data_IF_153843797008
#
_entry.id   IF_153843797008
#
_cell.length_a   1.000
_cell.length_b   1.000
_cell.length_c   1.000
_cell.angle_alpha   90.00
_cell.angle_beta   90.00
_cell.angle_gamma   90.00
#
_symmetry.space_group_name_H-M   'P 1'
#
loop_
_entity.id
_entity.type
_entity.pdbx_description
1 polymer ?
#
# COMPACT_ATOMS: atom_id res chain seq x y z
N UNK A 1 -21.99 -5.35 9.22
CA UNK A 1 -23.09 -4.03 8.50
C UNK A 1 -22.17 -2.53 9.41
N UNK A 2 -21.09 -2.40 10.21
CA UNK A 2 -20.56 -1.84 11.16
C UNK A 2 -19.58 -1.13 10.32
N UNK A 3 -18.81 -1.70 9.21
CA UNK A 3 -17.46 -1.58 8.46
C UNK A 3 -17.84 -0.21 7.87
N UNK A 4 -18.86 -0.33 7.09
CA UNK A 4 -19.07 1.17 6.31
C UNK A 4 -19.22 2.02 6.73
N UNK A 5 -19.67 2.30 8.16
CA UNK A 5 -20.07 3.65 8.92
C UNK A 5 -18.64 4.30 9.31
N UNK A 6 -17.53 3.65 10.00
CA UNK A 6 -16.20 4.07 10.10
C UNK A 6 -15.14 4.52 9.14
N UNK A 7 -15.78 3.99 7.92
CA UNK A 7 -14.55 4.42 6.67
C UNK A 7 -15.07 6.21 6.34
N UNK A 8 -16.11 6.39 6.40
CA UNK A 8 -17.19 7.61 5.99
C UNK A 8 -16.40 9.04 6.33
N UNK A 9 -16.05 8.48 8.30
CA UNK A 9 -15.75 9.39 9.07
C UNK A 9 -14.43 10.04 8.94
N UNK A 10 -13.49 8.87 8.76
CA UNK A 10 -11.99 9.02 8.20
C UNK A 10 -11.62 9.85 6.93
N UNK A 11 -12.35 9.54 5.86
CA UNK A 11 -12.47 9.98 4.77
C UNK A 11 -12.46 11.64 4.15
N UNK A 12 -13.44 12.02 5.29
CA UNK A 12 -13.73 13.58 5.43
C UNK A 12 -13.19 14.44 6.17
N UNK A 13 -12.33 13.75 6.79
CA UNK A 13 -10.86 14.68 7.43
C UNK A 13 -9.69 14.83 6.86
N UNK A 14 -9.25 14.16 6.25
CA UNK A 14 -8.41 14.50 5.48
C UNK A 14 -7.95 15.19 3.75
N UNK A 15 -10.07 15.15 3.41
CA UNK A 15 -10.00 15.90 1.96
C UNK A 15 -10.09 17.33 2.06
N UNK A 16 -8.91 17.91 2.21
CA UNK A 16 -8.88 19.14 1.85
C UNK A 16 -7.16 19.74 1.43
N UNK A 17 -7.55 20.41 0.27
CA UNK A 17 -6.47 21.04 -0.75
C UNK A 17 -5.16 20.29 -1.94
N UNK A 18 -5.40 20.60 -3.00
CA UNK A 18 -4.40 21.34 -3.21
C UNK A 18 -3.11 20.87 -4.30
N UNK A 19 -3.28 20.77 -5.40
CA UNK A 19 -2.62 21.05 -6.86
C UNK A 19 -1.07 20.30 -6.87
N UNK A 20 -1.28 18.69 -7.05
CA UNK A 20 -0.30 18.54 -7.98
C UNK A 20 -1.23 17.73 -8.82
N UNK A 21 -1.07 17.18 -10.05
CA UNK A 21 -1.77 16.28 -11.00
C UNK A 21 -2.38 14.87 -10.59
N UNK A 22 -3.50 15.36 -10.38
CA UNK A 22 -4.93 14.36 -9.04
C UNK A 22 -5.69 13.87 -10.62
N UNK A 23 -6.07 12.84 -10.59
CA UNK A 23 -7.16 12.24 -11.43
C UNK A 23 -8.48 12.78 -10.24
N UNK A 24 -8.99 13.81 -11.04
CA UNK A 24 -10.19 14.55 -10.58
C UNK A 24 -11.51 13.12 -10.46
N UNK A 25 -11.56 12.69 -9.97
CA UNK A 25 -12.66 11.75 -9.03
C UNK A 25 -14.40 12.77 -9.58
N UNK A 26 -15.11 12.45 -10.19
CA UNK A 26 -16.18 13.42 -11.08
C UNK A 26 -16.68 13.68 -9.49
N UNK A 27 -16.84 13.06 -8.33
CA UNK A 27 -17.50 13.33 -7.06
C UNK A 27 -16.71 13.24 -6.24
N UNK A 28 -15.65 13.95 -5.53
CA UNK A 28 -14.65 13.44 -4.77
C UNK A 28 -15.36 13.66 -2.98
N UNK A 29 -14.51 13.04 -2.21
CA UNK A 29 -15.25 13.75 -0.95
C UNK A 29 -15.02 14.66 -0.43
N UNK A 30 -15.74 15.60 0.01
CA UNK A 30 -16.06 16.94 0.75
C UNK A 30 -16.73 17.71 0.00
N UNK A 31 -17.55 17.39 -1.17
CA UNK A 31 -18.74 18.43 -1.55
C UNK A 31 -19.89 17.91 -1.03
N UNK A 32 -20.94 18.76 -0.80
CA UNK A 32 -22.10 18.87 -0.40
C UNK A 32 -22.98 17.77 -0.21
N UNK A 33 -22.95 17.18 -1.44
CA UNK A 33 -23.74 15.68 -2.70
C UNK A 33 -23.00 14.85 -2.03
N UNK A 34 -21.93 14.66 -1.67
CA UNK A 34 -20.74 13.49 -1.41
C UNK A 34 -21.39 13.20 0.05
N UNK A 35 -21.75 14.23 1.05
CA UNK A 35 -22.35 13.71 2.61
C UNK A 35 -23.65 13.06 2.71
N UNK A 36 -24.19 13.33 1.48
CA UNK A 36 -26.43 12.88 1.14
C UNK A 36 -25.78 11.72 0.55
N UNK A 37 -25.00 11.01 -0.39
CA UNK A 37 -24.75 9.99 -0.78
C UNK A 37 -24.71 8.41 0.12
N UNK A 38 -26.04 7.90 -0.04
CA UNK A 38 -25.37 6.22 0.26
C UNK A 38 -23.68 5.67 -0.05
N UNK A 39 -23.72 4.98 0.54
CA UNK A 39 -22.15 4.24 0.63
C UNK A 39 -22.23 3.67 -0.81
N UNK A 40 -22.92 2.53 -0.93
CA UNK A 40 -23.06 2.40 -2.81
C UNK A 40 -23.00 3.39 -3.59
N UNK A 41 -23.55 4.46 -3.62
CA UNK A 41 -23.27 5.46 -4.67
C UNK A 41 -22.27 6.16 -4.26
N UNK A 42 -21.39 6.36 -3.04
CA UNK A 42 -20.16 6.51 -3.44
C UNK A 42 -19.45 5.93 -3.95
N UNK A 43 -19.47 4.70 -3.43
CA UNK A 43 -18.44 3.95 -4.38
C UNK A 43 -18.52 3.51 -5.92
N UNK A 44 -20.28 3.77 -6.33
CA UNK A 44 -20.21 4.02 -7.62
C UNK A 44 -19.40 4.94 -8.48
N UNK A 45 -19.33 6.19 -7.64
CA UNK A 45 -19.09 7.65 -8.28
C UNK A 45 -17.41 7.51 -8.23
N UNK A 46 -16.93 6.43 -7.77
CA UNK A 46 -15.09 5.95 -7.88
C UNK A 46 -14.83 5.34 -8.79
N UNK A 47 -15.54 4.47 -9.16
CA UNK A 47 -15.73 3.70 -10.46
C UNK A 47 -15.47 4.89 -11.66
N UNK A 48 -13.46 4.33 -12.24
CA UNK A 48 -13.56 5.37 -13.75
C UNK A 48 -14.02 4.39 -14.79
N UNK A 49 -14.58 5.15 -15.78
CA UNK A 49 -15.02 4.67 -17.12
C UNK A 49 -14.24 3.49 -17.84
N UNK A 50 -13.99 2.65 -18.07
CA UNK A 50 -13.57 1.42 -18.75
C UNK A 50 -12.50 2.56 -20.15
N UNK A 51 -13.35 3.21 -21.18
CA UNK A 51 -13.04 3.81 -22.13
C UNK A 51 -12.17 5.04 -21.40
N UNK A 52 -11.89 5.96 -20.19
CA UNK A 52 -10.88 6.19 -20.06
C UNK A 52 -9.67 5.79 -19.25
N UNK A 53 -9.83 4.37 -18.66
CA UNK A 53 -8.43 3.97 -18.00
C UNK A 53 -8.01 3.23 -18.87
N UNK A 54 -7.75 2.90 -19.94
CA UNK A 54 -7.15 2.34 -21.10
C UNK A 54 -6.69 3.02 -21.63
N UNK A 55 -6.98 4.84 -21.38
CA UNK A 55 -6.26 5.96 -22.15
C UNK A 55 -5.34 6.32 -21.22
N UNK A 56 -5.31 6.08 -20.00
CA UNK A 56 -4.61 7.03 -18.59
C UNK A 56 -3.58 6.29 -19.03
N UNK A 57 -2.25 7.40 -18.99
CA UNK A 57 -0.74 6.75 -18.92
C UNK A 57 -0.37 6.00 -17.20
N UNK A 58 0.47 4.81 -17.02
CA UNK A 58 1.04 4.34 -16.13
C UNK A 58 0.77 5.72 -14.73
N UNK A 59 1.39 6.77 -15.18
CA UNK A 59 1.82 7.97 -13.93
C UNK A 59 0.35 8.07 -13.55
N UNK A 60 -0.45 8.58 -14.80
CA UNK A 60 -2.54 8.52 -13.99
C UNK A 60 -2.72 7.76 -13.27
N UNK A 61 -2.80 6.68 -13.91
CA UNK A 61 -3.25 5.15 -13.41
C UNK A 61 -2.50 5.45 -11.46
N UNK A 62 -1.59 5.41 -11.54
CA UNK A 62 -0.90 5.68 -10.08
C UNK A 62 -1.52 7.01 -9.25
N UNK A 63 -1.85 8.04 -9.83
CA UNK A 63 -2.35 9.49 -9.27
C UNK A 63 -3.83 8.64 -8.87
N UNK A 64 -4.65 8.55 -9.90
CA UNK A 64 -5.65 7.62 -9.42
C UNK A 64 -5.61 6.52 -8.36
N UNK A 65 -4.81 5.77 -8.15
CA UNK A 65 -5.05 4.71 -7.02
C UNK A 65 -4.52 5.84 -6.19
N UNK A 66 -3.42 6.95 -6.16
CA UNK A 66 -3.11 7.56 -4.83
C UNK A 66 -3.98 8.57 -3.84
N UNK A 67 -4.49 9.24 -5.09
CA UNK A 67 -5.93 9.91 -4.90
C UNK A 67 -7.49 8.89 -4.16
N UNK A 68 -7.68 7.47 -4.76
CA UNK A 68 -8.60 7.18 -3.98
C UNK A 68 -9.17 7.70 -2.90
N UNK A 69 -10.70 8.00 -3.38
CA UNK A 69 -11.33 8.52 -2.12
C UNK A 69 -11.74 7.68 -0.90
N UNK A 70 -11.62 6.68 -1.02
CA UNK A 70 -11.31 5.23 0.18
C UNK A 70 -9.57 4.68 0.62
N UNK A 71 -8.88 5.55 -0.26
CA UNK A 71 -7.55 4.33 0.06
C UNK A 71 -7.21 4.41 1.70
N UNK A 72 -7.44 5.58 2.21
CA UNK A 72 -7.23 5.67 3.90
C UNK A 72 -7.82 4.92 4.30
N UNK A 73 -9.01 4.15 4.32
CA UNK A 73 -10.18 3.63 5.37
C UNK A 73 -8.99 2.58 5.17
N UNK A 74 -8.02 1.76 4.73
CA UNK A 74 -7.78 0.83 4.96
C UNK A 74 -6.80 0.35 6.69
N UNK A 75 -6.88 1.74 7.38
CA UNK A 75 -6.39 1.63 8.58
C UNK A 75 -7.60 1.41 9.59
N UNK A 76 -8.77 2.04 9.14
CA UNK A 76 -9.82 1.28 10.10
C UNK A 76 -10.20 0.12 10.09
N UNK A 77 -9.39 -0.60 9.47
CA UNK A 77 -9.53 -2.42 8.94
C UNK A 77 -8.90 -3.22 9.83
N UNK A 78 -9.55 -3.66 10.81
CA UNK A 78 -8.77 -4.94 12.05
C UNK A 78 -7.75 -5.76 10.71
N UNK A 79 -8.10 -6.48 10.06
CA UNK A 79 -7.08 -6.70 8.68
C UNK A 79 -7.03 -6.06 7.31
N UNK A 80 -5.98 -5.68 7.37
CA UNK A 80 -4.97 -5.01 6.50
C UNK A 80 -5.29 -5.18 5.48
N UNK A 81 -4.72 -6.62 5.01
CA UNK A 81 -4.53 -7.33 3.95
C UNK A 81 -5.36 -7.82 2.92
N UNK A 82 -6.65 -7.98 3.86
CA UNK A 82 -7.93 -8.07 3.34
C UNK A 82 -8.41 -7.24 2.84
N UNK A 83 -8.17 -6.05 3.90
CA UNK A 83 -8.96 -4.68 3.04
C UNK A 83 -8.40 -3.77 1.99
N UNK A 84 -7.38 -4.09 1.66
CA UNK A 84 -6.39 -3.63 1.04
C UNK A 84 -6.90 -4.56 -0.48
N UNK A 85 -7.41 -5.83 -0.23
CA UNK A 85 -7.76 -7.18 -1.41
C UNK A 85 -9.16 -6.18 -1.38
N UNK A 86 -10.04 -6.19 -0.77
CA UNK A 86 -11.05 -5.38 -1.05
C UNK A 86 -11.30 -3.92 -1.89
N UNK A 87 -10.25 -3.27 -1.26
CA UNK A 87 -10.12 -2.17 -2.09
C UNK A 87 -9.55 -2.71 -3.91
N UNK A 88 -8.58 -3.23 -4.09
CA UNK A 88 -8.12 -3.52 -5.42
C UNK A 88 -9.54 -3.94 -5.88
N UNK A 89 -10.20 -5.15 -5.69
CA UNK A 89 -10.99 -5.56 -6.46
C UNK A 89 -12.10 -4.34 -6.84
N UNK A 90 -12.54 -3.89 -6.30
CA UNK A 90 -13.57 -2.60 -6.11
C UNK A 90 -13.30 -1.35 -7.39
N UNK A 91 -11.78 -0.81 -7.38
CA UNK A 91 -11.25 0.34 -7.57
C UNK A 91 -10.91 -0.33 -8.98
N UNK A 92 -11.36 0.60 -9.84
CA UNK A 92 -11.03 0.70 -11.38
C UNK A 92 -9.29 0.70 -11.33
N UNK A 93 -8.89 1.67 -10.92
CA UNK A 93 -7.48 2.20 -10.90
C UNK A 93 -6.31 1.26 -10.26
N UNK A 94 -7.23 0.96 -9.10
CA UNK A 94 -6.11 -0.11 -8.63
C UNK A 94 -6.01 -2.00 -9.37
N UNK A 95 -7.52 -2.00 -9.99
CA UNK A 95 -7.53 -3.07 -11.15
C UNK A 95 -6.89 -3.30 -12.68
N UNK A 96 -6.44 -1.83 -13.11
CA UNK A 96 -5.70 -1.40 -13.90
C UNK A 96 -4.41 -1.55 -13.57
N UNK A 97 -3.74 -1.19 -12.27
CA UNK A 97 -2.22 -1.07 -11.58
C UNK A 97 -2.20 -2.11 -11.52
N UNK A 98 -2.26 -3.64 -11.39
CA UNK A 98 -1.93 -4.95 -11.22
C UNK A 98 -2.09 -5.38 -12.66
N UNK A 99 -3.15 -4.92 -13.30
CA UNK A 99 -3.20 -5.68 -15.05
C UNK A 99 -1.97 -5.39 -15.86
N UNK A 100 -1.01 -4.16 -15.12
CA UNK A 100 -0.36 -3.98 -16.77
C UNK A 100 1.28 -3.61 -15.90
N UNK A 101 2.21 -4.37 -16.31
CA UNK A 101 3.64 -4.91 -15.52
C UNK A 101 4.34 -3.03 -15.77
N UNK A 102 4.11 -2.40 -16.64
CA UNK A 102 4.67 -0.75 -16.62
C UNK A 102 3.66 0.47 -15.45
N UNK A 103 2.34 -0.12 -15.03
CA UNK A 103 1.95 0.43 -14.15
C UNK A 103 2.15 0.12 -12.92
N UNK A 104 2.89 -0.99 -12.66
CA UNK A 104 3.28 -1.43 -11.49
C UNK A 104 4.62 -0.75 -11.15
N UNK A 105 5.28 -1.06 -12.59
CA UNK A 105 6.85 -0.05 -12.43
C UNK A 105 6.75 1.27 -11.88
N UNK A 106 5.43 2.30 -12.47
CA UNK A 106 5.49 3.11 -11.86
C UNK A 106 4.93 3.55 -10.84
N UNK A 107 4.25 2.56 -10.06
CA UNK A 107 3.74 2.65 -8.95
C UNK A 107 5.06 2.84 -7.74
N UNK A 108 5.68 2.01 -7.94
CA UNK A 108 7.13 1.60 -7.43
C UNK A 108 7.77 3.06 -7.52
N UNK A 109 8.21 3.21 -8.87
CA UNK A 109 8.81 4.66 -8.76
C UNK A 109 8.24 5.79 -7.93
N UNK A 110 7.06 5.63 -7.86
CA UNK A 110 6.39 6.73 -7.06
C UNK A 110 6.45 6.73 -5.61
N UNK A 111 6.62 5.06 -5.05
CA UNK A 111 6.60 4.56 -3.99
C UNK A 111 8.23 5.53 -3.63
N UNK A 112 9.38 4.79 -4.00
CA UNK A 112 10.52 5.45 -4.10
C UNK A 112 11.16 7.03 -4.00
N UNK A 113 9.92 7.89 -4.96
CA UNK A 113 10.19 8.94 -4.53
C UNK A 113 9.70 9.53 -3.20
N UNK A 114 8.48 8.72 -2.61
CA UNK A 114 7.68 9.61 -1.69
C UNK A 114 8.59 8.76 -0.47
N UNK A 115 9.19 7.66 0.07
CA UNK A 115 9.51 7.65 0.69
C UNK A 115 11.56 8.08 1.51
N UNK A 116 11.73 9.37 0.16
CA UNK A 116 12.65 10.80 0.50
C UNK A 116 12.21 11.92 0.55
N UNK A 117 10.97 11.99 0.63
CA UNK A 117 10.16 13.11 0.31
C UNK A 117 9.84 14.22 1.91
N UNK A 118 10.48 13.49 2.75
CA UNK A 118 10.38 14.25 4.43
C UNK A 118 11.34 15.77 3.97
N UNK A 119 11.09 16.68 4.52
CA UNK A 119 11.77 18.17 4.33
C UNK A 119 11.31 18.26 5.86
N UNK A 120 12.34 19.08 6.34
CA UNK A 120 12.44 19.72 7.89
C UNK A 120 11.44 20.82 8.09
N UNK A 121 10.97 21.50 7.19
CA UNK A 121 9.79 22.36 6.69
C UNK A 121 8.40 21.86 6.94
N UNK A 122 8.12 20.46 6.48
CA UNK A 122 7.06 19.62 6.63
C UNK A 122 5.95 19.94 7.60
N UNK A 123 4.97 20.48 7.22
CA UNK A 123 4.25 20.25 9.03
C UNK A 123 3.45 19.06 9.64
N UNK A 124 3.42 18.95 10.80
CA UNK A 124 2.19 17.56 11.06
C UNK A 124 1.49 17.01 10.33
N UNK A 125 0.66 17.44 9.91
CA UNK A 125 -0.53 16.95 8.74
C UNK A 125 0.15 16.45 7.97
N UNK A 126 0.92 17.22 7.15
CA UNK A 126 1.65 16.41 5.55
C UNK A 126 2.16 15.49 6.14
N UNK A 127 3.33 14.96 7.44
CA UNK A 127 3.97 14.27 8.13
C UNK A 127 3.48 13.05 8.27
N UNK A 128 1.97 12.85 9.01
CA UNK A 128 0.89 12.19 8.91
C UNK A 128 0.45 11.52 7.33
N UNK A 129 0.09 12.62 6.70
CA UNK A 129 -0.20 12.47 5.09
C UNK A 129 0.23 11.64 4.52
N UNK A 130 1.77 11.41 4.40
CA UNK A 130 2.49 11.01 3.49
C UNK A 130 3.64 10.15 4.21
N UNK A 131 3.03 9.87 5.95
CA UNK A 131 3.86 8.14 6.26
C UNK A 131 2.70 7.58 5.86
N UNK A 132 1.05 7.42 6.01
CA UNK A 132 -0.10 6.84 5.57
C UNK A 132 -0.07 6.74 4.68
N UNK A 133 0.23 7.54 3.53
CA UNK A 133 0.45 7.40 1.61
C UNK A 133 1.39 6.30 1.69
N UNK A 134 2.88 6.25 1.40
CA UNK A 134 3.95 5.60 2.21
C UNK A 134 3.35 4.23 2.32
N UNK A 135 2.80 4.02 3.87
CA UNK A 135 2.19 3.00 4.19
C UNK A 135 0.89 1.88 3.51
N UNK A 136 -0.27 3.17 2.83
CA UNK A 136 -0.76 2.09 1.94
C UNK A 136 0.01 1.70 0.66
N UNK A 137 0.85 2.07 -0.03
CA UNK A 137 2.14 1.78 -1.08
C UNK A 137 2.18 0.67 -0.62
N UNK A 138 3.33 0.74 0.47
CA UNK A 138 3.48 -0.58 1.09
C UNK A 138 2.77 -2.09 0.94
N UNK A 139 1.45 -1.36 1.65
CA UNK A 139 0.49 -2.64 1.62
C UNK A 139 0.11 -3.06 0.25
N UNK A 140 0.30 -2.06 -0.93
CA UNK A 140 -0.70 -2.59 -1.66
C UNK A 140 0.84 -3.44 -2.56
N UNK A 141 2.11 -2.90 -2.63
CA UNK A 141 3.06 -3.84 -2.65
C UNK A 141 3.45 -5.23 -2.26
N UNK A 142 3.02 -5.24 -0.87
CA UNK A 142 2.80 -6.52 -0.46
C UNK A 142 1.68 -7.48 -1.10
N UNK A 143 1.27 -7.12 -1.70
CA UNK A 143 0.34 -7.99 -2.51
C UNK A 143 0.96 -8.84 -3.57
N UNK A 144 1.01 -9.83 -4.04
CA UNK A 144 1.34 -11.16 -4.99
C UNK A 144 1.22 -10.65 -6.50
N UNK A 145 0.23 -10.01 -6.89
CA UNK A 145 0.18 -9.35 -8.13
C UNK A 145 1.20 -8.87 -8.20
N UNK A 146 1.46 -7.40 -7.44
CA UNK A 146 2.52 -6.41 -7.84
C UNK A 146 4.13 -6.62 -8.17
N UNK A 147 4.53 -7.42 -7.09
CA UNK A 147 6.03 -8.15 -7.14
C UNK A 147 5.76 -9.09 -8.37
N UNK A 148 4.86 -9.44 -8.57
CA UNK A 148 5.30 -10.57 -9.83
C UNK A 148 5.58 -10.21 -11.03
N UNK A 149 4.94 -9.11 -11.04
CA UNK A 149 5.38 -7.85 -12.35
C UNK A 149 6.59 -7.18 -12.05
N UNK A 150 7.40 -6.82 -11.37
CA UNK A 150 8.25 -6.18 -10.97
C UNK A 150 9.65 -6.84 -11.85
N UNK A 151 10.35 -6.64 -12.64
CA UNK A 151 12.10 -7.50 -12.22
C UNK A 151 12.55 -7.99 -10.81
N UNK A 152 13.41 -8.64 -11.06
CA UNK A 152 14.62 -9.28 -9.99
C UNK A 152 14.90 -8.19 -9.12
N UNK A 153 15.69 -7.38 -9.58
CA UNK A 153 16.07 -6.26 -9.18
C UNK A 153 15.61 -5.27 -8.02
N UNK A 154 14.83 -4.89 -8.71
CA UNK A 154 13.49 -3.94 -8.21
C UNK A 154 12.91 -4.67 -7.17
N UNK A 155 12.64 -6.41 -6.85
CA UNK A 155 12.24 -6.65 -5.74
C UNK A 155 12.93 -6.86 -4.49
N UNK A 156 14.71 -7.61 -5.10
CA UNK A 156 15.25 -6.83 -4.27
C UNK A 156 15.67 -5.54 -3.59
N UNK A 157 15.64 -4.61 -4.57
CA UNK A 157 15.71 -3.30 -4.01
C UNK A 157 14.44 -3.12 -2.89
N UNK A 158 13.17 -3.41 -3.72
CA UNK A 158 12.35 -2.83 -2.35
C UNK A 158 12.29 -3.80 -1.15
N UNK A 159 13.02 -5.33 -1.15
CA UNK A 159 12.89 -5.85 0.07
C UNK A 159 13.92 -5.09 1.12
N UNK A 160 14.80 -4.33 0.27
CA UNK A 160 16.24 -4.00 0.98
C UNK A 160 15.44 -2.57 1.75
N UNK A 161 14.65 -2.32 1.38
CA UNK A 161 14.25 -0.82 1.84
C UNK A 161 13.07 -1.43 2.90
N UNK A 162 12.55 -1.98 2.38
CA UNK A 162 11.33 -2.81 3.86
C UNK A 162 11.94 -3.11 4.85
N UNK A 163 13.26 -3.77 4.51
CA UNK A 163 13.91 -4.03 6.18
C UNK A 163 15.13 -2.72 6.52
N UNK A 164 14.74 -2.34 6.17
CA UNK A 164 15.02 -0.65 6.91
C UNK A 164 14.50 -0.62 8.32
N UNK A 165 15.56 -0.41 9.28
CA UNK A 165 15.15 0.33 10.72
C UNK A 165 13.72 1.27 11.14
N UNK A 166 12.58 0.90 11.78
CA UNK A 166 11.81 1.80 11.75
C UNK A 166 11.77 2.19 13.66
N UNK A 167 12.10 3.77 13.64
CA UNK A 167 12.22 4.52 15.00
C UNK A 167 11.12 3.97 15.89
N UNK A 168 11.00 3.51 17.08
CA UNK A 168 9.85 3.34 17.90
C UNK A 168 8.91 4.99 17.89
N UNK A 169 9.79 5.62 17.83
CA UNK A 169 8.81 7.30 18.02
C UNK A 169 8.07 7.28 16.54
N UNK A 170 8.28 6.81 15.27
CA UNK A 170 7.97 7.00 13.83
C UNK A 170 7.21 5.69 13.97
N UNK A 171 6.27 5.11 14.86
CA UNK A 171 5.51 4.30 14.53
C UNK A 171 4.73 3.67 16.03
N UNK A 172 4.16 4.21 16.80
CA UNK A 172 4.31 3.74 17.99
C UNK A 172 3.03 2.99 18.31
N UNK A 173 1.72 2.62 17.26
CA UNK A 173 1.31 1.87 17.17
C UNK A 173 1.69 0.49 16.57
N UNK A 174 2.50 0.41 15.86
CA UNK A 174 3.09 -0.70 15.25
C UNK A 174 2.98 -1.10 13.88
N UNK A 175 1.54 0.22 13.62
CA UNK A 175 0.92 0.11 11.97
C UNK A 175 2.29 -0.40 11.16
N UNK A 176 3.14 0.76 11.14
CA UNK A 176 4.30 0.14 9.84
C UNK A 176 5.10 -1.42 9.89
N UNK A 177 5.30 -1.49 11.46
CA UNK A 177 5.64 -2.45 11.48
C UNK A 177 5.18 -3.83 10.67
N UNK A 178 3.88 -3.87 11.19
CA UNK A 178 2.98 -4.90 10.56
C UNK A 178 2.71 -4.47 8.74
N UNK A 179 2.55 -3.71 8.53
CA UNK A 179 3.08 -3.55 6.84
C UNK A 179 3.94 -4.21 6.55
N UNK A 180 5.31 -3.64 6.84
CA UNK A 180 6.57 -4.36 6.35
C UNK A 180 7.23 -5.06 6.62
N UNK A 181 6.23 -6.13 7.59
CA UNK A 181 6.31 -7.55 7.95
C UNK A 181 5.78 -8.50 6.74
N UNK A 182 4.40 -7.78 6.14
CA UNK A 182 3.70 -8.00 5.12
C UNK A 182 4.66 -8.29 3.93
N UNK A 183 4.82 -6.90 3.81
CA UNK A 183 5.95 -6.71 2.53
C UNK A 183 7.36 -7.61 2.38
N UNK A 184 8.13 -7.40 3.42
CA UNK A 184 9.08 -8.02 3.05
C UNK A 184 8.91 -10.21 2.85
N UNK A 185 8.13 -10.20 3.99
CA UNK A 185 7.83 -11.42 4.18
C UNK A 185 7.31 -12.40 2.47
N UNK A 186 6.20 -11.51 1.92
CA UNK A 186 5.66 -11.94 0.67
C UNK A 186 6.76 -11.75 -0.33
N UNK A 187 7.75 -10.75 -0.25
CA UNK A 187 8.57 -10.51 -1.42
C UNK A 187 9.24 -11.90 -1.24
N UNK A 188 9.95 -12.14 -0.05
CA UNK A 188 10.98 -13.13 -0.01
C UNK A 188 9.80 -14.22 -0.72
N UNK A 189 9.01 -14.62 0.07
CA UNK A 189 8.06 -16.16 -0.19
C UNK A 189 8.18 -16.49 -1.99
N UNK A 190 8.27 -14.89 -2.53
CA UNK A 190 7.75 -14.68 -3.78
C UNK A 190 9.27 -15.26 -4.50
N UNK A 191 10.44 -14.83 -4.13
CA UNK A 191 11.65 -15.11 -4.27
C UNK A 191 12.06 -16.64 -4.22
N UNK A 192 11.58 -16.84 -2.67
CA UNK A 192 11.94 -18.20 -2.85
C UNK A 192 11.50 -19.54 -3.99
N UNK A 193 10.40 -19.30 -4.40
CA UNK A 193 9.81 -19.93 -5.18
C UNK A 193 10.28 -19.32 -6.89
N UNK A 194 10.88 -18.31 -7.02
CA UNK A 194 10.88 -17.99 -8.21
C UNK A 194 12.19 -17.58 -9.07
N UNK A 195 13.25 -17.32 -7.75
CA UNK A 195 14.84 -17.68 -8.11
C UNK A 195 15.34 -18.38 -7.43
N UNK A 196 15.23 -19.06 -6.87
CA UNK A 196 15.76 -20.30 -5.53
C UNK A 196 16.69 -19.62 -4.75
N UNK A 197 17.23 -18.07 -5.07
CA UNK A 197 18.18 -16.99 -4.56
C UNK A 197 17.83 -17.15 -3.09
N UNK A 198 16.68 -17.00 -2.46
CA UNK A 198 16.72 -17.35 -0.95
C UNK A 198 16.12 -18.71 -0.77
N UNK A 199 16.82 -19.10 0.52
CA UNK A 199 15.89 -20.40 1.51
C UNK A 199 15.77 -19.82 2.94
N UNK A 200 14.45 -19.61 3.41
CA UNK A 200 14.57 -19.42 4.47
C UNK A 200 12.90 -20.18 4.76
N UNK A 201 12.95 -20.69 5.96
CA UNK A 201 12.56 -21.01 6.84
C UNK A 201 11.50 -20.17 7.40
N UNK A 202 10.40 -19.64 7.35
CA UNK A 202 9.38 -18.82 8.77
C UNK A 202 9.25 -19.65 9.24
N UNK A 203 8.85 -19.22 10.71
CA UNK A 203 8.28 -19.92 11.61
C UNK A 203 6.71 -20.08 12.07
N UNK A 204 5.92 -21.05 12.19
CA UNK A 204 4.67 -21.06 11.84
C UNK A 204 3.57 -19.66 11.74
N UNK A 205 3.81 -18.83 12.92
CA UNK A 205 3.73 -17.68 13.09
C UNK A 205 3.68 -16.75 12.08
N UNK A 206 4.73 -16.53 11.91
CA UNK A 206 5.19 -16.26 10.34
C UNK A 206 4.61 -16.49 9.18
N UNK A 207 4.58 -17.50 9.05
CA UNK A 207 3.64 -18.52 7.81
C UNK A 207 2.07 -17.96 7.89
N UNK A 208 1.72 -18.34 9.41
CA UNK A 208 0.07 -18.15 9.51
C UNK A 208 -0.09 -16.37 8.93
N UNK A 209 0.60 -15.51 9.53
CA UNK A 209 0.62 -14.20 9.79
C UNK A 209 1.12 -13.44 8.20
N UNK A 210 1.15 -13.91 7.03
CA UNK A 210 1.96 -13.72 5.91
C UNK A 210 0.93 -14.32 5.17
N UNK A 211 -0.27 -15.25 5.52
CA UNK A 211 -1.00 -16.42 4.75
C UNK A 211 -2.23 -15.37 5.04
N UNK A 212 -2.50 -14.83 6.40
CA UNK A 212 -3.96 -14.19 6.53
C UNK A 212 -4.43 -12.73 7.15
N UNK A 213 -2.87 -12.26 6.95
CA UNK A 213 -3.03 -10.78 7.90
C UNK A 213 -3.37 -10.83 9.00
N UNK A 214 -3.04 -11.58 10.05
CA UNK A 214 -3.95 -11.88 10.78
C UNK A 214 -2.37 -12.17 12.17
N UNK A 215 -3.14 -11.80 13.62
CA UNK A 215 -1.72 -12.31 14.57
C UNK A 215 -0.35 -11.87 14.52
N UNK A 216 -0.44 -10.27 14.17
CA UNK A 216 1.00 -9.72 14.11
C UNK A 216 1.28 -9.55 15.59
N UNK A 217 2.48 -9.58 15.59
CA UNK A 217 3.03 -9.46 16.85
C UNK A 217 4.79 -8.92 16.25
N UNK A 218 5.31 -7.59 17.28
CA UNK A 218 6.29 -6.91 16.69
C UNK A 218 7.71 -7.98 16.85
N UNK A 219 7.26 -9.31 17.31
CA UNK A 219 8.83 -9.98 17.12
C UNK A 219 8.74 -11.09 15.49
N UNK A 220 7.92 -10.43 14.96
CA UNK A 220 7.38 -11.22 13.51
C UNK A 220 8.44 -10.25 13.05
N UNK A 221 8.59 -8.81 13.02
CA UNK A 221 9.17 -7.92 11.96
C UNK A 221 10.40 -8.06 12.22
N UNK A 222 11.30 -7.94 13.51
CA UNK A 222 12.62 -8.77 13.71
C UNK A 222 13.04 -9.93 13.09
N UNK A 223 12.10 -10.87 13.61
CA UNK A 223 12.56 -12.61 12.74
C UNK A 223 12.40 -12.12 11.27
N UNK A 224 11.77 -11.82 10.67
CA UNK A 224 11.12 -11.77 8.84
C UNK A 224 13.10 -10.93 8.83
N UNK A 225 13.12 -9.65 9.34
CA UNK A 225 13.97 -8.38 8.66
C UNK A 225 15.35 -9.45 9.22
N UNK A 226 15.37 -10.48 10.27
CA UNK A 226 16.53 -11.14 10.63
C UNK A 226 17.16 -12.14 9.45
N UNK A 227 16.02 -12.92 8.85
CA UNK A 227 16.23 -13.07 7.30
C UNK A 227 16.66 -12.62 6.41
N UNK A 228 15.94 -11.74 5.89
CA UNK A 228 16.33 -10.62 4.98
C UNK A 228 17.81 -10.41 4.82
N UNK A 229 17.97 -9.79 6.34
CA UNK A 229 19.70 -8.75 6.33
C UNK A 229 20.69 -10.22 6.30
N UNK A 230 20.49 -11.55 6.83
CA UNK A 230 21.25 -12.75 6.71
C UNK A 230 21.38 -12.97 5.17
N UNK A 231 20.20 -12.81 4.36
CA UNK A 231 20.46 -12.74 3.04
C UNK A 231 21.43 -11.90 2.38
N UNK A 232 21.33 -10.85 2.34
CA UNK A 232 22.17 -9.43 2.09
C UNK A 232 23.74 -9.81 2.51
N UNK A 233 24.08 -10.12 3.45
CA UNK A 233 25.50 -10.25 4.18
C UNK A 233 25.86 -11.54 3.26
N UNK A 234 25.11 -12.53 3.19
CA UNK A 234 25.89 -13.76 2.22
C UNK A 234 25.95 -13.27 0.72
N UNK A 235 25.77 -12.44 -0.04
CA UNK A 235 25.42 -12.05 -1.75
C UNK A 235 26.76 -11.46 -1.73
N UNK A 236 27.41 -10.47 -0.70
CA UNK A 236 28.18 -9.71 -0.89
C UNK A 236 29.62 -10.25 -0.51
#
# INVERSE_FOLDING_TARGET
MKFLSTWVALSLILGQEGVAIAYDYKLPPGISRWGEMSAQDRFIATKIPVNEIEQMSPEEIVDACLTYPFIYGIFACDNKLSCADYLVRNSSAFSALEGNRENCIAFLNQYYSKIGEYTENSNKREIIKLGMTVSVMELILARSQVFQMLPLEENLKLLKSASEPISRHDDPAGEKREIKTLLMGNVVKFLQNNSKSMEVKFSDKSSHFLATGTGYSPELFDEIRVLVLAYFDNEG
#
